data_IF_082633846931
#
_entry.id   IF_082633846931
#
_cell.length_a   1.000
_cell.length_b   1.000
_cell.length_c   1.000
_cell.angle_alpha   90.00
_cell.angle_beta   90.00
_cell.angle_gamma   90.00
#
_symmetry.space_group_name_H-M   'P 1'
#
loop_
_entity.id
_entity.type
_entity.pdbx_description
1 polymer ?
#
# COMPACT_ATOMS: atom_id res chain seq x y z
N UNK A 1 -13.52 7.21 -72.91
CA UNK A 1 -13.70 5.87 -72.32
C UNK A 1 -12.83 5.84 -70.96
N UNK A 2 -13.64 6.11 -70.28
CA UNK A 2 -12.88 5.86 -68.68
C UNK A 2 -13.31 5.10 -67.90
N UNK A 3 -12.99 3.78 -67.78
CA UNK A 3 -12.87 2.90 -66.62
C UNK A 3 -13.29 3.44 -65.43
N UNK A 4 -14.50 3.22 -64.74
CA UNK A 4 -14.91 3.59 -62.91
C UNK A 4 -14.16 2.25 -62.65
N UNK A 5 -13.15 2.34 -61.39
CA UNK A 5 -13.19 1.69 -60.69
C UNK A 5 -13.54 1.50 -59.36
N UNK A 6 -14.13 0.19 -59.01
CA UNK A 6 -15.16 -0.44 -57.80
C UNK A 6 -14.43 -0.97 -56.80
N UNK A 7 -14.22 0.60 -55.44
CA UNK A 7 -13.91 0.25 -54.24
C UNK A 7 -14.43 -0.45 -54.17
N UNK A 8 -14.58 -2.00 -53.39
CA UNK A 8 -14.82 -3.02 -52.41
C UNK A 8 -14.68 -2.34 -51.11
N UNK A 9 -15.70 -1.96 -50.22
CA UNK A 9 -15.33 -1.42 -48.67
C UNK A 9 -15.82 -3.03 -47.75
N UNK A 10 -14.84 -3.15 -47.36
CA UNK A 10 -14.93 -4.67 -46.56
C UNK A 10 -15.22 -4.19 -45.56
N UNK A 11 -16.02 -4.55 -44.93
CA UNK A 11 -17.17 -4.03 -43.44
C UNK A 11 -16.38 -5.18 -42.72
N UNK A 12 -16.05 -4.80 -41.24
CA UNK A 12 -14.77 -5.38 -40.45
C UNK A 12 -16.05 -5.77 -40.04
N UNK A 13 -16.47 -7.11 -39.23
CA UNK A 13 -17.35 -7.65 -37.88
C UNK A 13 -16.60 -7.67 -36.98
N UNK A 14 -16.69 -6.44 -36.19
CA UNK A 14 -16.35 -6.18 -34.64
C UNK A 14 -16.99 -7.59 -34.19
N UNK A 15 -16.72 -8.96 -33.45
CA UNK A 15 -17.23 -9.51 -32.75
C UNK A 15 -17.02 -9.41 -31.24
N UNK A 16 -18.06 -9.28 -30.57
CA UNK A 16 -18.64 -9.01 -29.68
C UNK A 16 -18.25 -10.02 -28.40
N UNK A 17 -17.36 -10.91 -28.24
CA UNK A 17 -17.01 -12.05 -27.62
C UNK A 17 -17.79 -11.29 -26.25
N UNK A 18 -18.73 -11.77 -26.11
CA UNK A 18 -19.77 -11.89 -24.71
C UNK A 18 -18.98 -12.85 -23.31
N UNK A 19 -18.16 -12.32 -22.67
CA UNK A 19 -17.75 -13.54 -21.93
C UNK A 19 -18.68 -13.44 -20.69
N UNK A 20 -18.68 -14.97 -20.96
CA UNK A 20 -20.05 -15.27 -20.11
C UNK A 20 -19.09 -15.51 -18.59
N UNK A 21 -19.59 -14.85 -17.13
CA UNK A 21 -19.01 -14.32 -16.08
C UNK A 21 -19.79 -15.80 -15.07
N UNK A 22 -20.17 -16.72 -16.05
CA UNK A 22 -20.49 -17.83 -14.84
C UNK A 22 -20.39 -18.91 -15.17
N UNK A 23 -18.62 -19.19 -15.26
CA UNK A 23 -18.06 -20.42 -14.82
C UNK A 23 -17.57 -20.60 -13.27
N UNK A 24 -18.40 -21.60 -12.74
CA UNK A 24 -18.62 -22.79 -11.69
C UNK A 24 -16.76 -23.02 -11.82
N UNK A 25 -15.84 -22.07 -11.27
CA UNK A 25 -14.51 -22.87 -10.83
C UNK A 25 -14.87 -23.85 -9.84
N UNK A 26 -14.62 -24.96 -10.43
CA UNK A 26 -14.33 -26.24 -9.59
C UNK A 26 -13.02 -26.07 -9.04
N UNK A 27 -12.20 -25.69 -7.82
CA UNK A 27 -10.87 -25.66 -7.49
C UNK A 27 -10.82 -27.28 -7.38
N UNK A 28 -9.96 -27.56 -8.21
CA UNK A 28 -9.06 -29.12 -8.01
C UNK A 28 -9.05 -29.29 -6.67
N UNK A 29 -9.97 -30.79 -6.63
CA UNK A 29 -9.79 -31.13 -5.31
C UNK A 29 -8.01 -31.61 -4.38
N UNK A 30 -7.24 -31.15 -5.28
CA UNK A 30 -5.89 -31.29 -4.85
C UNK A 30 -5.39 -29.50 -4.40
N UNK A 31 -5.83 -28.42 -4.81
CA UNK A 31 -5.63 -27.47 -4.45
C UNK A 31 -6.36 -26.83 -3.39
N UNK A 32 -7.76 -27.73 -2.39
CA UNK A 32 -8.21 -28.05 -1.43
C UNK A 32 -7.51 -28.55 -0.32
N UNK A 33 -6.87 -29.43 -0.58
CA UNK A 33 -5.98 -30.68 0.12
C UNK A 33 -4.88 -29.74 0.78
N UNK A 34 -4.33 -28.23 1.09
CA UNK A 34 -3.40 -27.61 1.61
C UNK A 34 -3.45 -26.48 2.22
N UNK A 35 -4.81 -25.73 2.19
CA UNK A 35 -4.93 -24.36 2.47
C UNK A 35 -5.58 -25.03 4.10
N UNK A 36 -5.13 -23.96 5.17
CA UNK A 36 -5.30 -24.04 6.94
C UNK A 36 -6.67 -23.68 6.58
N UNK A 37 -7.72 -24.27 7.08
CA UNK A 37 -9.37 -23.87 7.70
C UNK A 37 -9.09 -22.54 8.10
N UNK A 38 -7.96 -21.64 8.63
CA UNK A 38 -7.86 -20.25 9.15
C UNK A 38 -7.92 -19.59 8.22
N UNK A 39 -7.16 -19.96 7.21
CA UNK A 39 -7.41 -19.27 5.70
C UNK A 39 -8.21 -19.38 4.59
N UNK A 40 -9.00 -20.30 4.74
CA UNK A 40 -9.94 -20.53 3.39
C UNK A 40 -10.86 -18.92 3.45
N UNK A 41 -11.33 -18.36 4.37
CA UNK A 41 -12.17 -17.29 4.10
C UNK A 41 -11.04 -15.96 3.39
N UNK A 42 -10.10 -15.64 3.62
CA UNK A 42 -9.09 -15.14 2.94
C UNK A 42 -8.94 -15.43 1.62
N UNK A 43 -8.49 -17.09 1.42
CA UNK A 43 -8.44 -17.37 0.28
C UNK A 43 -9.90 -17.08 -0.62
N UNK A 44 -10.92 -17.47 -0.54
CA UNK A 44 -11.81 -17.31 -1.28
C UNK A 44 -11.92 -15.30 -1.75
N UNK A 45 -11.08 -14.38 -0.76
CA UNK A 45 -10.83 -13.00 -0.87
C UNK A 45 -9.44 -12.66 -1.95
N UNK A 46 -9.40 -14.01 -2.54
CA UNK A 46 -7.85 -13.85 -2.76
C UNK A 46 -7.50 -12.48 -3.66
N UNK A 47 -8.00 -12.80 -4.80
CA UNK A 47 -8.22 -10.94 -6.13
C UNK A 47 -8.39 -10.08 -5.00
N UNK A 48 -9.08 -9.95 -4.18
CA UNK A 48 -8.68 -8.24 -3.39
C UNK A 48 -7.65 -8.24 -2.75
N UNK A 49 -6.78 -9.28 -2.24
CA UNK A 49 -5.56 -9.21 -1.90
C UNK A 49 -4.99 -8.85 -3.07
N UNK A 50 -4.70 -9.60 -4.36
CA UNK A 50 -3.98 -9.57 -4.98
C UNK A 50 -4.40 -10.03 -6.53
N UNK A 51 -4.79 -8.76 -7.08
CA UNK A 51 -5.84 -8.94 -8.21
C UNK A 51 -5.14 -10.24 -9.62
N UNK A 52 -4.16 -10.11 -9.84
CA UNK A 52 -3.07 -11.33 -10.31
C UNK A 52 -2.69 -12.39 -9.56
N UNK A 53 -3.44 -12.95 -8.47
CA UNK A 53 -2.86 -14.13 -7.61
C UNK A 53 -2.78 -15.09 -8.22
N UNK A 54 -3.33 -15.78 -9.42
CA UNK A 54 -3.44 -17.14 -10.03
C UNK A 54 -1.96 -16.97 -11.38
N UNK A 55 -1.43 -15.55 -11.07
CA UNK A 55 0.19 -15.60 -11.84
C UNK A 55 1.11 -16.17 -11.15
N UNK A 56 0.66 -16.75 -10.20
CA UNK A 56 2.02 -17.01 -8.94
C UNK A 56 2.32 -16.64 -7.59
N UNK A 57 1.45 -15.90 -7.46
CA UNK A 57 1.65 -14.94 -5.71
C UNK A 57 1.63 -15.93 -5.15
N UNK A 58 2.92 -15.52 -4.38
CA UNK A 58 3.17 -16.45 -2.91
C UNK A 58 3.06 -15.82 -2.02
N UNK A 59 2.54 -16.29 -0.68
CA UNK A 59 1.51 -16.07 0.51
C UNK A 59 1.77 -17.07 1.27
N UNK A 60 2.33 -16.59 2.54
CA UNK A 60 2.17 -17.28 3.88
C UNK A 60 1.09 -17.39 4.95
N UNK A 61 1.12 -18.15 6.03
CA UNK A 61 -0.11 -18.12 6.58
C UNK A 61 -0.49 -16.49 7.46
N UNK A 62 0.71 -15.94 8.15
CA UNK A 62 0.49 -14.48 8.39
C UNK A 62 0.43 -13.12 7.17
N UNK A 63 0.63 -13.61 6.20
CA UNK A 63 0.22 -12.82 4.65
C UNK A 63 -1.12 -13.00 4.79
N UNK A 64 -1.58 -14.01 4.83
CA UNK A 64 -3.70 -13.97 4.37
C UNK A 64 -4.38 -13.21 5.36
N UNK A 65 -4.36 -12.84 6.17
CA UNK A 65 -4.45 -11.82 6.91
C UNK A 65 -4.08 -10.46 7.68
N UNK A 66 -2.84 -10.12 7.19
CA UNK A 66 -2.16 -9.06 7.51
C UNK A 66 -1.91 -8.28 6.35
N UNK A 67 -1.78 -8.90 4.87
CA UNK A 67 -1.52 -8.18 3.80
C UNK A 67 -2.48 -7.03 3.30
N UNK A 68 -2.71 -6.10 3.26
CA UNK A 68 -2.99 -4.91 2.90
C UNK A 68 -4.04 -5.22 1.35
N UNK A 69 -5.53 -5.32 1.22
CA UNK A 69 -6.21 -4.95 0.05
C UNK A 69 -5.78 -4.27 -0.98
N UNK A 70 -5.27 -4.98 -1.67
CA UNK A 70 -4.96 -4.25 -3.31
C UNK A 70 -5.68 -2.69 -3.79
N UNK A 71 -7.12 -2.61 -3.49
CA UNK A 71 -7.62 -1.15 -3.77
C UNK A 71 -7.00 -0.52 -2.22
N UNK A 72 -6.83 -0.66 -1.05
CA UNK A 72 -6.55 0.12 -0.22
C UNK A 72 -4.89 0.45 -0.42
N UNK A 73 -4.20 0.02 -0.98
CA UNK A 73 -2.92 -0.36 -1.17
C UNK A 73 -2.74 0.86 -2.51
N UNK A 74 -3.81 0.77 -3.55
CA UNK A 74 -3.48 1.61 -3.90
C UNK A 74 -3.56 3.24 -3.59
N UNK A 75 -5.04 2.99 -3.05
CA UNK A 75 -5.10 4.77 -2.10
C UNK A 75 -4.15 5.05 -1.78
N UNK A 76 -3.57 4.00 -0.92
CA UNK A 76 -2.38 4.61 -0.05
C UNK A 76 -1.23 4.91 -1.33
N UNK A 77 -0.74 4.53 -2.25
CA UNK A 77 -0.26 5.24 -2.62
C UNK A 77 -0.37 6.01 -3.91
N UNK A 78 -1.64 6.68 -3.96
CA UNK A 78 -1.75 7.54 -4.48
C UNK A 78 -1.97 9.09 -3.63
N UNK A 79 -1.76 8.56 -2.26
CA UNK A 79 -1.36 9.76 -1.17
C UNK A 79 -0.23 10.27 -1.55
N UNK A 80 0.59 9.42 -1.55
CA UNK A 80 2.18 9.96 -2.01
C UNK A 80 2.51 11.13 -3.02
N UNK A 81 3.51 12.08 -2.80
CA UNK A 81 3.69 12.81 -2.87
C UNK A 81 4.69 12.34 -4.53
N UNK A 82 4.27 12.99 -5.69
CA UNK A 82 5.49 12.66 -6.58
C UNK A 82 6.59 13.13 -6.94
N UNK A 83 7.83 11.79 -7.08
CA UNK A 83 9.11 12.15 -6.80
C UNK A 83 9.83 11.93 -5.73
N UNK A 84 9.14 11.49 -4.81
CA UNK A 84 9.80 10.86 -3.44
C UNK A 84 10.18 9.61 -3.74
N UNK A 85 11.15 9.52 -2.40
CA UNK A 85 11.02 7.61 -2.37
C UNK A 85 10.06 7.23 -1.30
N UNK A 86 9.66 6.12 -1.60
CA UNK A 86 8.72 5.77 -0.42
C UNK A 86 9.75 4.64 0.68
N UNK A 87 9.82 4.53 1.51
CA UNK A 87 9.98 3.60 2.90
C UNK A 87 9.02 2.83 3.49
N UNK A 88 8.65 1.05 3.30
CA UNK A 88 7.79 0.59 3.25
C UNK A 88 8.78 -0.21 4.65
N UNK A 89 7.99 0.22 5.76
CA UNK A 89 8.85 0.02 7.07
C UNK A 89 8.51 -1.57 7.69
N UNK A 90 7.53 -2.41 7.08
CA UNK A 90 6.68 -3.82 7.23
C UNK A 90 6.36 -4.11 5.71
N UNK A 91 7.26 -4.95 5.19
CA UNK A 91 6.77 -4.75 3.68
C UNK A 91 6.04 -6.58 3.22
N UNK A 92 5.68 -7.38 4.36
CA UNK A 92 5.42 -8.03 4.38
C UNK A 92 5.65 -9.17 3.01
N UNK A 93 4.55 -9.50 2.61
CA UNK A 93 4.30 -9.78 1.16
C UNK A 93 4.02 -8.91 -0.21
N UNK A 94 4.61 -7.85 -0.03
CA UNK A 94 4.90 -6.61 -0.60
C UNK A 94 3.52 -6.24 -1.54
N UNK A 95 2.61 -6.58 -0.45
CA UNK A 95 1.35 -5.73 -1.46
C UNK A 95 1.22 -4.20 -1.37
N UNK A 96 1.46 -3.34 -0.52
CA UNK A 96 1.57 -2.26 -0.50
C UNK A 96 3.08 -1.33 -1.62
N UNK A 97 4.10 -1.99 -0.78
CA UNK A 97 5.65 -1.84 -1.92
C UNK A 97 4.76 -2.32 -3.29
N UNK A 98 4.20 -2.64 -4.00
CA UNK A 98 4.13 -3.17 -5.09
C UNK A 98 3.17 -2.22 -5.94
N UNK A 99 1.92 -1.67 -4.58
CA UNK A 99 1.22 -0.62 -5.34
C UNK A 99 1.80 0.79 -5.66
N UNK A 100 2.84 1.31 -4.62
CA UNK A 100 3.54 2.59 -4.78
C UNK A 100 4.67 2.64 -5.99
N UNK A 101 5.38 1.63 -5.94
CA UNK A 101 6.12 1.06 -7.75
C UNK A 101 5.19 1.05 -8.60
N UNK A 102 4.09 0.46 -9.18
CA UNK A 102 3.24 0.50 -9.77
C UNK A 102 2.85 2.36 -10.53
N UNK A 103 3.22 2.91 -9.48
CA UNK A 103 2.40 4.52 -9.41
C UNK A 103 3.52 5.23 -9.68
N UNK A 104 5.29 4.82 -10.37
CA UNK A 104 6.39 4.94 -10.60
C UNK A 104 6.87 5.49 -9.29
N UNK A 105 7.01 5.21 -8.06
CA UNK A 105 7.97 5.27 -6.85
C UNK A 105 8.95 4.76 -6.80
N UNK A 106 9.84 5.00 -6.22
CA UNK A 106 11.33 4.23 -5.72
C UNK A 106 10.79 3.44 -4.67
N UNK A 107 11.05 2.18 -4.12
CA UNK A 107 10.52 2.26 -2.70
C UNK A 107 11.61 0.97 -2.27
N UNK A 108 11.86 1.23 -1.10
CA UNK A 108 13.14 0.42 0.10
C UNK A 108 12.19 0.00 0.38
N UNK A 109 11.91 -1.51 0.88
CA UNK A 109 10.90 -2.26 1.24
C UNK A 109 11.77 -3.05 2.43
N UNK A 110 11.56 -3.02 3.23
CA UNK A 110 11.38 -3.58 4.86
C UNK A 110 10.95 -4.34 5.36
N UNK A 111 11.32 -5.58 5.66
CA UNK A 111 10.91 -6.73 6.63
C UNK A 111 12.08 -7.41 7.14
N UNK A 112 11.43 -8.24 8.73
CA UNK A 112 12.68 -8.35 9.36
C UNK A 112 13.08 -10.03 8.47
N UNK A 113 11.56 -10.55 8.32
CA UNK A 113 11.86 -11.86 7.67
C UNK A 113 12.34 -12.09 6.23
N UNK A 114 13.37 -12.77 6.70
CA UNK A 114 14.03 -13.09 5.00
C UNK A 114 12.91 -14.41 3.84
N UNK A 115 12.30 -14.93 4.42
CA UNK A 115 11.26 -15.78 3.67
C UNK A 115 10.13 -15.10 3.62
N UNK A 116 9.80 -13.53 4.04
CA UNK A 116 8.71 -12.48 3.75
C UNK A 116 9.04 -11.72 2.32
N UNK A 117 10.57 -11.47 2.65
CA UNK A 117 11.07 -10.48 1.40
C UNK A 117 11.29 -11.77 0.47
N UNK A 118 11.58 -12.76 0.35
CA UNK A 118 11.55 -13.63 -1.05
C UNK A 118 10.37 -13.47 -1.37
N UNK A 119 9.36 -13.83 -0.86
CA UNK A 119 7.88 -13.72 -1.90
C UNK A 119 7.46 -12.28 -1.88
N UNK A 120 7.90 -11.29 -1.69
CA UNK A 120 7.46 -10.19 -1.53
C UNK A 120 8.08 -9.77 -2.91
N UNK A 121 9.27 -10.13 -3.24
CA UNK A 121 10.31 -10.06 -4.47
C UNK A 121 9.79 -10.43 -5.38
N UNK A 122 8.71 -12.06 -5.56
CA UNK A 122 8.53 -12.79 -6.49
C UNK A 122 7.31 -12.14 -7.02
N UNK A 123 6.41 -11.52 -5.66
CA UNK A 123 5.06 -10.53 -5.86
C UNK A 123 5.23 -9.71 -6.59
N UNK A 124 6.46 -8.96 -6.30
CA UNK A 124 7.05 -7.67 -7.34
C UNK A 124 6.98 -7.89 -9.07
N UNK A 125 7.98 -9.07 -9.40
CA UNK A 125 7.91 -9.72 -10.47
C UNK A 125 6.39 -9.76 -11.60
N UNK A 126 5.59 -10.32 -10.58
CA UNK A 126 4.42 -10.95 -11.62
C UNK A 126 4.02 -9.07 -11.98
N UNK A 127 4.22 -8.08 -10.80
CA UNK A 127 3.22 -7.29 -11.18
C UNK A 127 4.20 -6.62 -12.21
N UNK A 128 6.02 -6.89 -12.52
CA UNK A 128 6.61 -6.38 -13.42
C UNK A 128 7.25 -4.96 -12.82
N UNK A 129 7.84 -4.66 -11.18
CA UNK A 129 7.64 -3.59 -10.71
C UNK A 129 8.80 -3.48 -10.01
N UNK A 130 9.40 -4.87 -9.80
CA UNK A 130 10.65 -5.40 -9.11
C UNK A 130 11.93 -4.62 -9.30
N UNK A 131 12.11 -3.66 -10.49
CA UNK A 131 12.97 -3.00 -10.90
C UNK A 131 12.85 -1.70 -10.00
N UNK A 132 11.64 -1.32 -9.46
CA UNK A 132 11.56 -0.19 -8.40
C UNK A 132 11.60 -0.21 -7.33
N UNK A 133 11.72 -1.77 -6.63
CA UNK A 133 11.96 -2.25 -4.89
C UNK A 133 13.29 -2.34 -4.96
N UNK A 134 14.14 -1.69 -4.04
CA UNK A 134 14.79 -2.32 -3.37
C UNK A 134 14.43 -3.35 -1.90
N UNK A 135 14.21 -4.06 -2.03
CA UNK A 135 14.05 -5.40 -0.95
C UNK A 135 15.49 -5.33 0.34
N UNK A 136 15.05 -4.99 1.22
CA UNK A 136 15.72 -5.20 2.82
C UNK A 136 15.68 -6.09 3.55
N UNK A 137 16.56 -7.24 4.14
CA UNK A 137 16.26 -8.06 5.36
C UNK A 137 16.83 -7.36 6.32
N UNK A 138 16.15 -6.51 7.45
CA UNK A 138 16.48 -6.35 8.50
C UNK A 138 15.28 -5.73 9.45
N UNK A 139 15.75 -5.30 10.74
CA UNK A 139 14.62 -4.90 11.63
C UNK A 139 14.26 -3.18 11.14
N UNK A 140 13.34 -2.49 10.81
CA UNK A 140 13.44 -1.35 10.78
C UNK A 140 14.06 -0.41 11.41
N UNK A 141 13.66 -0.76 13.12
CA UNK A 141 13.97 -0.03 14.06
C UNK A 141 15.63 0.17 14.21
N UNK A 142 16.38 -0.71 13.66
CA UNK A 142 17.82 -0.91 13.91
C UNK A 142 18.33 0.25 12.18
N UNK A 143 17.29 -0.07 11.32
CA UNK A 143 18.34 0.41 9.70
C UNK A 143 17.67 2.03 10.07
N UNK A 144 16.47 2.36 10.47
CA UNK A 144 15.86 3.80 10.58
C UNK A 144 16.86 5.15 10.59
N UNK A 145 18.46 5.20 11.72
CA UNK A 145 19.15 6.02 11.50
C UNK A 145 20.14 6.29 10.24
N UNK A 146 20.83 4.60 9.21
CA UNK A 146 21.23 4.88 8.62
C UNK A 146 20.54 5.38 7.63
N UNK A 147 18.95 5.06 7.37
CA UNK A 147 18.02 5.55 6.11
C UNK A 147 18.03 7.28 6.55
N UNK A 148 17.92 7.80 7.37
CA UNK A 148 18.23 9.21 8.17
C UNK A 148 19.24 10.23 7.17
N UNK A 149 20.59 9.47 7.21
CA UNK A 149 21.50 10.06 7.21
C UNK A 149 21.61 9.82 5.66
N UNK A 150 20.86 8.89 4.76
CA UNK A 150 21.08 8.43 3.23
C UNK A 150 19.80 9.86 2.87
N UNK A 151 18.65 9.79 3.27
CA UNK A 151 17.82 10.68 3.23
C UNK A 151 17.32 12.10 3.16
N UNK A 152 18.80 12.45 4.01
CA UNK A 152 19.03 14.08 5.02
C UNK A 152 20.33 14.70 4.58
N UNK A 153 21.07 13.82 3.23
CA UNK A 153 22.24 14.25 3.22
C UNK A 153 22.18 16.14 3.02
N UNK A 154 22.94 16.79 3.35
CA UNK A 154 23.08 17.86 2.79
C UNK A 154 23.01 18.52 1.20
N UNK A 155 23.73 17.33 0.21
CA UNK A 155 24.29 17.08 -1.30
C UNK A 155 23.28 16.75 -1.75
N UNK A 156 22.05 16.01 -0.93
CA UNK A 156 20.88 15.96 -1.68
C UNK A 156 19.67 16.66 -1.68
N UNK A 157 19.40 17.01 -2.93
CA UNK A 157 17.81 17.65 -2.68
C UNK A 157 17.08 17.35 -1.82
N UNK A 158 16.16 17.89 -0.70
CA UNK A 158 15.53 17.18 0.36
C UNK A 158 14.37 16.80 -0.87
N UNK A 159 14.21 15.52 -1.09
CA UNK A 159 12.92 15.23 -1.59
C UNK A 159 11.86 15.66 -0.82
N UNK A 160 10.98 16.81 -0.94
CA UNK A 160 9.78 17.07 -0.28
C UNK A 160 8.55 16.21 -0.40
N UNK A 161 8.53 15.01 -1.01
CA UNK A 161 8.07 13.45 -1.40
C UNK A 161 8.58 12.51 -0.95
N UNK A 162 9.40 12.43 -0.29
CA UNK A 162 9.65 11.12 1.05
C UNK A 162 8.38 10.71 1.42
N UNK A 163 8.22 9.62 1.59
CA UNK A 163 6.98 8.85 2.50
C UNK A 163 8.28 7.88 3.22
N UNK A 164 7.41 7.91 4.49
CA UNK A 164 7.46 6.59 5.14
C UNK A 164 6.16 5.61 5.25
N UNK A 165 5.65 4.49 5.21
CA UNK A 165 4.84 3.68 5.04
C UNK A 165 4.99 2.78 6.18
N UNK A 166 3.63 2.77 7.32
CA UNK A 166 3.92 2.00 8.09
C UNK A 166 2.80 1.22 8.66
N UNK A 167 2.82 0.10 8.11
CA UNK A 167 1.47 -1.26 8.33
C UNK A 167 2.45 -2.06 9.17
N UNK A 168 2.21 -2.13 10.77
CA UNK A 168 3.03 -2.95 11.67
C UNK A 168 1.93 -3.90 12.03
N UNK A 169 2.60 -4.95 12.44
CA UNK A 169 1.97 -6.07 13.04
C UNK A 169 1.05 -5.58 14.02
N UNK A 170 -0.34 -6.07 14.27
CA UNK A 170 -1.26 -5.77 14.83
C UNK A 170 -1.61 -6.74 16.06
N UNK A 171 -0.79 -7.97 16.18
CA UNK A 171 -1.22 -9.30 16.73
C UNK A 171 -2.20 -9.98 16.03
N UNK A 172 -2.05 -10.15 14.91
CA UNK A 172 -2.77 -11.12 14.11
C UNK A 172 -4.57 -10.64 14.38
N UNK A 173 -5.09 -11.97 13.81
CA UNK A 173 -6.84 -11.82 13.61
C UNK A 173 -7.59 -11.43 15.30
N UNK A 174 -6.62 -12.01 16.63
CA UNK A 174 -7.25 -11.27 17.90
C UNK A 174 -7.58 -9.81 18.26
N UNK A 175 -6.81 -8.52 17.15
CA UNK A 175 -6.74 -7.29 17.39
C UNK A 175 -8.41 -6.90 17.59
N UNK A 176 -9.16 -7.87 16.60
CA UNK A 176 -10.56 -7.72 17.07
C UNK A 176 -11.66 -8.35 18.00
N UNK A 177 -11.19 -8.78 19.44
CA UNK A 177 -11.58 -8.83 20.12
C UNK A 177 -11.51 -8.00 21.32
N UNK A 178 -10.41 -7.13 21.14
CA UNK A 178 -10.59 -5.71 21.97
C UNK A 178 -11.25 -4.90 21.43
N UNK A 179 -12.18 -4.24 22.23
CA UNK A 179 -13.68 -3.18 21.97
C UNK A 179 -12.91 -1.99 21.29
N UNK A 180 -11.69 -1.35 21.84
CA UNK A 180 -10.87 0.07 21.30
C UNK A 180 -9.75 -0.34 21.46
N UNK A 181 -8.94 -0.48 20.68
CA UNK A 181 -7.22 -1.22 19.59
C UNK A 181 -6.53 0.34 19.74
N UNK A 182 -5.30 0.14 21.31
CA UNK A 182 -4.74 1.21 21.40
C UNK A 182 -3.49 1.29 21.09
N UNK A 183 -2.80 2.46 20.53
CA UNK A 183 -1.16 2.07 20.04
C UNK A 183 -0.63 1.35 20.43
N UNK A 184 -0.12 1.00 21.82
CA UNK A 184 0.70 0.47 22.98
C UNK A 184 0.53 -1.31 22.34
N UNK A 185 -0.91 -1.76 21.96
CA UNK A 185 -0.52 -2.94 21.79
C UNK A 185 0.01 -3.48 20.02
N UNK A 186 0.46 -2.61 19.24
CA UNK A 186 1.32 -2.64 18.10
C UNK A 186 2.67 -3.26 18.52
N UNK A 187 3.28 -4.12 17.24
CA UNK A 187 4.40 -4.86 17.58
C UNK A 187 5.32 -4.14 16.16
N UNK A 188 6.51 -4.07 16.38
CA UNK A 188 7.24 -4.58 17.92
C UNK A 188 7.46 -3.90 18.88
N UNK A 189 7.04 -2.36 19.49
CA UNK A 189 7.12 -1.39 19.54
C UNK A 189 6.07 -0.94 20.08
N UNK A 190 5.36 -0.14 20.44
CA UNK A 190 4.16 0.71 20.59
C UNK A 190 3.98 1.88 19.45
N UNK A 191 2.94 2.25 18.91
CA UNK A 191 2.44 3.55 18.07
C UNK A 191 3.22 4.06 18.11
N UNK A 192 3.59 5.37 19.26
CA UNK A 192 4.13 6.29 19.57
C UNK A 192 5.94 5.96 19.11
N UNK A 193 6.41 5.37 19.99
CA UNK A 193 7.60 4.98 19.40
C UNK A 193 8.06 4.70 17.52
N UNK A 194 6.92 3.58 17.35
CA UNK A 194 7.02 3.49 15.11
C UNK A 194 7.10 5.08 14.78
N UNK A 195 6.13 6.06 15.57
CA UNK A 195 5.78 7.30 14.64
C UNK A 195 7.19 8.19 15.09
N UNK A 196 7.45 8.16 15.98
CA UNK A 196 8.95 9.16 16.41
C UNK A 196 9.91 8.73 15.71
N UNK A 197 10.16 7.27 15.41
CA UNK A 197 11.24 7.09 14.43
C UNK A 197 10.97 7.02 12.87
N UNK A 198 10.07 6.81 12.31
CA UNK A 198 9.70 7.05 11.31
C UNK A 198 9.74 8.90 10.98
N UNK A 199 9.56 9.74 11.81
CA UNK A 199 9.50 11.06 11.95
C UNK A 199 10.77 11.36 11.83
N UNK A 200 11.84 10.71 12.38
CA UNK A 200 12.97 10.87 12.29
C UNK A 200 13.62 11.05 10.61
N UNK A 201 13.06 9.84 9.72
CA UNK A 201 13.23 9.79 8.17
C UNK A 201 12.45 10.97 7.57
N UNK A 202 11.04 11.03 7.50
CA UNK A 202 10.20 12.06 7.15
C UNK A 202 9.12 12.39 7.75
N UNK A 203 8.65 14.10 7.73
CA UNK A 203 7.32 14.40 8.26
C UNK A 203 6.10 13.57 7.70
N UNK A 204 6.33 13.34 6.12
CA UNK A 204 5.43 12.11 5.02
C UNK A 204 5.01 10.90 5.72
N UNK A 205 4.01 10.82 6.49
CA UNK A 205 3.91 9.28 7.15
C UNK A 205 2.23 8.75 6.92
N UNK A 206 2.54 7.59 6.29
CA UNK A 206 0.84 6.74 6.02
C UNK A 206 1.34 6.10 7.30
N UNK A 207 0.36 6.04 7.83
CA UNK A 207 0.14 4.77 8.89
C UNK A 207 -1.02 4.06 8.94
N UNK A 208 -1.22 2.52 8.48
CA UNK A 208 -2.21 1.66 8.23
C UNK A 208 -2.68 0.86 9.79
N UNK A 209 -3.70 0.76 10.51
CA UNK A 209 -4.29 1.03 11.44
C UNK A 209 -4.89 0.01 11.41
N UNK A 210 -5.26 -0.99 12.63
CA UNK A 210 -6.71 -1.60 12.75
C UNK A 210 -8.05 -0.71 12.47
N UNK A 211 -9.33 -1.54 12.31
CA UNK A 211 -10.52 -0.54 12.15
C UNK A 211 -10.93 -0.04 13.41
N UNK A 212 -10.57 -0.80 14.79
CA UNK A 212 -11.08 -0.67 15.84
C UNK A 212 -9.96 0.62 16.60
N UNK A 213 -8.86 0.84 15.88
CA UNK A 213 -8.15 1.79 16.82
C UNK A 213 -8.57 2.82 17.74
N UNK A 214 -8.10 3.49 18.35
CA UNK A 214 -8.31 4.69 19.74
C UNK A 214 -7.84 5.98 18.45
N UNK A 215 -8.81 6.66 17.95
CA UNK A 215 -8.79 7.49 17.22
C UNK A 215 -7.76 8.79 17.67
N UNK A 216 -8.64 9.13 18.91
CA UNK A 216 -7.85 9.94 19.85
C UNK A 216 -6.48 9.95 20.29
N UNK A 217 -6.08 8.43 20.15
CA UNK A 217 -4.04 8.68 20.02
C UNK A 217 -3.47 8.71 19.57
N UNK A 218 -4.55 8.25 18.20
CA UNK A 218 -4.06 8.51 16.53
C UNK A 218 -3.90 10.29 16.72
N UNK A 219 -4.95 10.72 16.56
CA UNK A 219 -4.64 12.16 17.16
C UNK A 219 -3.53 12.89 17.70
N UNK A 220 -3.23 12.34 18.89
CA UNK A 220 -2.24 12.81 19.61
C UNK A 220 -1.27 12.33 19.10
N UNK A 221 -0.69 11.76 17.73
CA UNK A 221 0.34 11.65 17.03
C UNK A 221 0.67 13.02 16.44
N UNK A 222 -0.35 13.45 16.15
CA UNK A 222 -0.10 15.13 15.65
C UNK A 222 0.32 16.11 16.30
N UNK A 223 -0.03 15.69 17.50
CA UNK A 223 0.19 17.37 18.40
C UNK A 223 1.71 17.18 19.07
N UNK A 224 2.16 15.62 18.80
CA UNK A 224 4.03 15.80 19.05
C UNK A 224 4.54 16.12 17.51
N UNK A 225 4.25 16.92 16.54
CA UNK A 225 5.20 17.57 16.10
C UNK A 225 4.91 18.56 15.05
N UNK A 226 3.33 18.40 15.63
CA UNK A 226 1.78 19.58 14.79
C UNK A 226 1.88 19.08 13.14
N UNK A 227 2.18 17.95 12.50
CA UNK A 227 2.16 18.13 10.88
C UNK A 227 0.51 17.88 10.77
N UNK A 228 -0.19 18.50 9.82
CA UNK A 228 -1.24 17.76 9.28
C UNK A 228 -1.51 16.50 9.46
N UNK A 229 -2.75 16.58 9.81
CA UNK A 229 -2.85 14.92 10.08
C UNK A 229 -4.73 14.74 9.12
N UNK A 230 -4.72 13.48 8.52
CA UNK A 230 -6.11 13.09 7.49
C UNK A 230 -6.54 11.74 8.08
N UNK A 231 -7.37 11.38 8.76
CA UNK A 231 -7.49 10.01 9.17
C UNK A 231 -8.99 9.29 8.11
N UNK A 232 -8.29 8.46 7.39
CA UNK A 232 -9.51 7.71 5.96
C UNK A 232 -9.97 6.69 6.84
N UNK A 233 -10.96 6.27 6.79
CA UNK A 233 -11.83 4.86 6.85
C UNK A 233 -11.53 3.78 5.34
N UNK A 234 -11.31 2.78 5.56
CA UNK A 234 -11.03 2.03 4.80
C UNK A 234 -11.65 1.09 4.28
N UNK A 235 -12.87 0.87 3.44
CA UNK A 235 -13.51 0.32 2.92
C UNK A 235 -13.45 -0.74 1.69
N UNK A 236 -13.64 -2.22 1.57
CA UNK A 236 -14.13 -3.01 0.88
C UNK A 236 -14.97 -3.89 0.98
N UNK A 237 -15.39 -3.48 -0.92
CA UNK A 237 -16.79 -4.56 -0.39
C UNK A 237 -18.28 -4.00 0.55
N UNK A 238 -18.13 -2.87 0.61
CA UNK A 238 -18.79 -2.12 2.04
C UNK A 238 -18.52 -2.71 3.55
N UNK A 239 -17.14 -3.07 3.53
CA UNK A 239 -16.53 -3.65 5.37
C UNK A 239 -15.31 -2.77 5.22
N UNK A 240 -15.47 -2.36 6.35
CA UNK A 240 -14.45 -1.15 7.16
C UNK A 240 -13.14 -2.67 7.14
N UNK A 241 -11.90 -2.29 6.53
CA UNK A 241 -10.78 -2.84 6.53
C UNK A 241 -9.88 -2.70 7.83
N UNK A 242 -9.43 -1.48 8.01
CA UNK A 242 -8.85 -0.30 8.74
C UNK A 242 -9.26 0.96 8.70
N UNK A 243 -8.37 1.66 9.27
CA UNK A 243 -7.99 2.93 9.13
C UNK A 243 -6.52 3.63 8.68
N UNK A 244 -6.45 4.59 8.09
CA UNK A 244 -5.24 5.52 7.38
C UNK A 244 -5.12 6.63 7.97
N UNK A 245 -4.54 6.71 9.04
CA UNK A 245 -3.68 8.39 9.29
C UNK A 245 -2.69 8.20 8.20
N UNK A 246 -2.73 9.76 7.39
CA UNK A 246 -1.61 10.52 6.89
C UNK A 246 -1.22 11.41 7.90
N UNK A 247 0.00 11.50 7.92
CA UNK A 247 0.75 13.00 8.13
C UNK A 247 1.54 14.07 7.27
N UNK A 248 1.74 15.24 7.39
CA UNK A 248 2.25 15.97 6.40
C UNK A 248 2.05 16.11 5.16
N UNK A 249 2.81 16.08 4.25
CA UNK A 249 1.84 16.34 3.13
C UNK A 249 1.37 15.07 2.52
N UNK A 250 1.49 14.41 3.21
CA UNK A 250 0.42 13.08 2.24
C UNK A 250 -0.85 12.83 3.02
N UNK A 251 -1.33 14.48 4.11
CA UNK A 251 -2.64 14.63 4.51
C UNK A 251 -3.33 15.73 3.74
N UNK A 252 -2.60 16.14 2.43
CA UNK A 252 -3.21 17.09 1.82
C UNK A 252 -3.86 15.87 0.61
N UNK A 253 -5.09 15.98 0.41
CA UNK A 253 -5.75 15.14 -1.25
C UNK A 253 -5.64 16.05 -1.84
N UNK A 254 -5.16 16.16 -3.37
CA UNK A 254 -6.07 17.26 -4.63
C UNK A 254 -6.14 18.60 -4.46
N UNK A 255 -4.99 19.14 -3.55
CA UNK A 255 -5.41 20.99 -3.40
C UNK A 255 -3.91 20.72 -4.62
N UNK A 256 -3.58 20.95 -5.62
CA UNK A 256 -2.72 21.60 -6.59
C UNK A 256 -2.60 23.10 -6.35
N UNK A 257 -1.73 23.21 -6.18
CA UNK A 257 -1.37 24.81 -5.89
C UNK A 257 -1.80 25.72 -6.78
N UNK A 258 -3.22 25.54 -7.51
CA UNK A 258 -3.56 26.71 -8.27
C UNK A 258 -4.32 27.29 -7.88
N UNK A 259 -4.36 27.54 -6.35
CA UNK A 259 -5.25 28.59 -5.77
C UNK A 259 -4.52 29.27 -4.90
N UNK A 260 -3.21 30.24 -5.04
CA UNK A 260 -3.07 31.00 -4.26
C UNK A 260 -2.11 32.25 -4.99
N UNK A 261 -2.90 32.69 -6.16
CA UNK A 261 -2.61 33.65 -7.31
C UNK A 261 -3.35 34.69 -7.35
N UNK A 262 -4.72 34.74 -6.68
CA UNK A 262 -5.33 36.09 -7.33
C UNK A 262 -6.06 36.52 -6.01
N UNK A 263 -4.97 37.44 -5.00
CA UNK A 263 -5.64 38.79 -4.86
C UNK A 263 -4.85 39.24 -3.88
N UNK A 264 -3.72 40.37 -4.77
CA UNK A 264 -3.15 41.55 -4.49
C UNK A 264 -2.62 41.93 -5.08
N UNK A 265 -4.07 43.26 -5.63
CA UNK A 265 -4.25 44.06 -6.20
C UNK A 265 -5.57 44.89 -6.66
N UNK A 266 -6.02 45.79 -5.31
CA UNK A 266 -6.87 46.40 -4.93
C UNK A 266 -7.16 46.84 -3.73
N UNK A 267 -6.53 47.56 -2.70
CA UNK A 267 -7.04 49.13 -2.48
C UNK A 267 -5.85 50.16 -1.57
#
# INVERSE_FOLDING_TARGET
MTRASRRSKKRRKIIKRKVNIRGKWKASKESQAIISPKVVKYWRQRYSLFSRYDEGIKMDEEGWFSVTPEEIAVRHAQRCVAGGVVVDCFAGMGGNSIQFAALGYHVVAIDIDPQKVEMASNNAKIYGVDNYIDFIVADFLQVAPSLKKQFWSPQMPVYKGNVAFLSPPWGGPSYKMADNFTLDLLKPVDGYTLFQVAQTITPNIIMFLPRNVDVCQVEELSWLSSPPLNIEENYVQGYLKGMTAYFGNTAYWGVTEETTSHNIHEV
#
